data_IF_574589889945
#
_entry.id   IF_574589889945
#
_cell.length_a   1.000
_cell.length_b   1.000
_cell.length_c   1.000
_cell.angle_alpha   90.00
_cell.angle_beta   90.00
_cell.angle_gamma   90.00
#
_symmetry.space_group_name_H-M   'P 1'
#
loop_
_entity.id
_entity.type
_entity.pdbx_description
1 polymer ?
#
# COMPACT_ATOMS: atom_id res chain seq x y z
N UNK A 1 -8.08 -7.22 -0.78
CA UNK A 1 -6.77 -6.53 -0.43
C UNK A 1 -6.43 -5.08 -0.40
N UNK A 2 -5.31 -4.78 0.79
CA UNK A 2 -5.51 -3.21 1.39
C UNK A 2 -5.47 -2.07 0.58
N UNK A 3 -5.56 -2.36 -0.89
CA UNK A 3 -5.04 -1.02 -1.51
C UNK A 3 -5.76 -0.85 -2.72
N UNK A 4 -5.77 -2.03 -3.35
CA UNK A 4 -6.47 -2.08 -5.00
C UNK A 4 -7.89 -2.55 -5.18
N UNK A 5 -8.91 -1.62 -5.59
CA UNK A 5 -10.26 -1.40 -5.21
C UNK A 5 -10.28 -2.18 -6.85
N UNK A 6 -11.35 -3.17 -6.66
CA UNK A 6 -11.93 -3.71 -8.20
C UNK A 6 -13.40 -4.33 -8.53
N UNK A 7 -13.94 -3.84 -9.58
CA UNK A 7 -15.34 -3.91 -9.74
C UNK A 7 -15.77 -5.35 -9.73
N UNK A 8 -15.24 -5.75 -9.66
CA UNK A 8 -15.28 -7.79 -9.35
C UNK A 8 -15.18 -8.57 -8.15
N UNK A 9 -15.56 -9.76 -8.03
CA UNK A 9 -15.14 -10.14 -7.46
C UNK A 9 -13.63 -11.10 -7.70
N UNK A 10 -12.66 -10.76 -5.95
CA UNK A 10 -11.44 -10.90 -6.28
C UNK A 10 -10.72 -12.48 -5.64
N UNK A 11 -10.11 -13.09 -6.35
CA UNK A 11 -9.62 -14.38 -6.48
C UNK A 11 -7.70 -14.42 -5.93
N UNK A 12 -8.22 -14.27 -4.09
CA UNK A 12 -6.88 -14.66 -3.43
C UNK A 12 -5.98 -15.56 -3.34
N UNK A 13 -6.82 -16.50 -3.10
CA UNK A 13 -5.85 -17.76 -3.52
C UNK A 13 -5.47 -18.31 -4.93
N UNK A 14 -4.95 -17.33 -5.61
CA UNK A 14 -4.23 -17.00 -6.99
C UNK A 14 -3.35 -18.17 -7.48
N UNK A 15 -2.62 -19.46 -6.56
CA UNK A 15 -1.91 -20.06 -6.87
C UNK A 15 -2.99 -21.24 -6.94
N UNK A 16 -4.05 -21.96 -6.72
CA UNK A 16 -5.27 -22.31 -6.99
C UNK A 16 -6.35 -22.48 -7.66
N UNK A 17 -6.40 -22.75 -9.03
CA UNK A 17 -7.90 -22.23 -10.17
C UNK A 17 -8.89 -23.17 -9.03
N UNK A 18 -9.23 -23.71 -8.22
CA UNK A 18 -10.24 -24.65 -7.74
C UNK A 18 -10.13 -24.26 -5.99
N UNK A 19 -9.94 -22.89 -5.65
CA UNK A 19 -9.66 -22.12 -4.25
C UNK A 19 -11.41 -22.53 -3.91
N UNK A 20 -11.35 -23.00 -2.71
CA UNK A 20 -12.81 -22.40 -2.04
C UNK A 20 -13.10 -21.14 -1.32
N UNK A 21 -13.95 -20.35 -1.45
CA UNK A 21 -14.24 -19.47 -1.07
C UNK A 21 -13.60 -18.85 0.52
N UNK A 22 -13.53 -20.11 1.39
CA UNK A 22 -12.96 -20.23 2.49
C UNK A 22 -11.17 -20.30 2.26
N UNK A 23 -10.58 -20.81 1.28
CA UNK A 23 -9.22 -20.36 1.34
C UNK A 23 -8.94 -18.51 0.48
N UNK A 24 -9.75 -18.42 -0.47
CA UNK A 24 -10.07 -16.79 -0.58
C UNK A 24 -9.90 -16.02 0.69
N UNK A 25 -10.74 -16.33 1.63
CA UNK A 25 -11.04 -15.21 2.98
C UNK A 25 -9.12 -15.71 3.57
N UNK A 26 -9.23 -16.98 3.77
CA UNK A 26 -7.61 -17.12 4.75
C UNK A 26 -6.21 -16.14 3.55
N UNK A 27 -6.15 -16.61 2.41
CA UNK A 27 -5.39 -15.24 2.07
C UNK A 27 -5.51 -13.88 1.95
N UNK A 28 -6.95 -13.25 2.17
CA UNK A 28 -7.27 -11.98 1.70
C UNK A 28 -6.54 -11.50 3.38
N UNK A 29 -6.88 -12.94 4.26
CA UNK A 29 -6.79 -12.07 5.86
C UNK A 29 -4.96 -12.26 6.22
N UNK A 30 -4.60 -13.03 5.55
CA UNK A 30 -3.00 -13.17 5.37
C UNK A 30 -2.73 -12.16 5.03
N UNK A 31 -2.73 -11.78 3.47
CA UNK A 31 -2.35 -10.07 2.91
C UNK A 31 -2.76 -9.47 3.64
N UNK A 32 -3.66 -9.12 4.29
CA UNK A 32 -4.35 -8.05 5.54
C UNK A 32 -2.85 -7.51 6.37
N UNK A 33 -2.91 -9.04 6.98
CA UNK A 33 -1.97 -9.15 8.22
C UNK A 33 -0.70 -8.62 7.85
N UNK A 34 -0.06 -9.15 6.70
CA UNK A 34 1.49 -8.77 6.48
C UNK A 34 1.59 -7.61 5.89
N UNK A 35 0.25 -6.96 5.67
CA UNK A 35 0.28 -5.25 5.12
C UNK A 35 0.21 -4.47 6.20
N UNK A 36 -0.52 -4.60 7.05
CA UNK A 36 -0.57 -4.10 8.31
C UNK A 36 0.50 -4.34 9.53
N UNK A 37 1.02 -5.30 9.63
CA UNK A 37 2.77 -5.50 10.00
C UNK A 37 3.75 -4.53 9.37
N UNK A 38 3.83 -4.17 8.00
CA UNK A 38 4.96 -3.70 7.07
C UNK A 38 4.52 -1.95 7.38
N UNK A 39 3.37 -1.66 7.87
CA UNK A 39 2.91 -0.64 8.34
C UNK A 39 3.49 0.29 9.88
N UNK A 40 2.87 -0.84 10.55
CA UNK A 40 3.59 -0.60 11.94
C UNK A 40 5.22 -0.89 11.74
N UNK A 41 5.72 -1.28 11.28
CA UNK A 41 6.94 -0.99 10.64
C UNK A 41 8.05 -0.23 10.24
N UNK A 42 6.90 0.53 8.92
CA UNK A 42 7.38 1.62 8.75
C UNK A 42 6.81 2.69 9.66
N UNK A 43 6.10 2.77 10.18
CA UNK A 43 5.86 3.82 11.49
C UNK A 43 7.11 3.89 12.10
N UNK A 44 7.19 3.00 12.90
CA UNK A 44 8.60 2.47 13.61
C UNK A 44 9.89 2.45 13.45
N UNK A 45 10.02 2.44 11.89
CA UNK A 45 11.40 3.04 10.82
C UNK A 45 11.54 4.26 10.93
N UNK A 46 10.51 4.92 10.48
CA UNK A 46 9.97 6.52 10.11
C UNK A 46 10.65 7.06 11.52
N UNK A 47 9.98 6.91 13.14
CA UNK A 47 10.53 7.40 13.78
C UNK A 47 11.94 7.55 14.10
N UNK A 48 12.98 5.92 13.77
CA UNK A 48 14.17 5.91 13.99
C UNK A 48 14.46 7.08 13.14
N UNK A 49 14.45 7.95 12.12
CA UNK A 49 15.41 8.97 11.66
C UNK A 49 14.84 10.54 12.08
N UNK A 50 14.37 10.34 13.89
CA UNK A 50 14.84 12.10 14.32
C UNK A 50 16.11 11.99 14.15
N UNK A 51 16.62 13.25 14.42
CA UNK A 51 17.90 13.29 15.08
C UNK A 51 18.20 13.12 16.67
N UNK A 52 17.44 12.77 16.90
CA UNK A 52 17.39 12.33 18.51
C UNK A 52 17.67 10.95 18.68
N UNK A 53 17.88 9.73 17.63
CA UNK A 53 17.60 8.68 17.17
C UNK A 53 19.06 8.21 16.32
N UNK A 54 20.16 9.52 15.62
CA UNK A 54 20.86 9.24 14.94
C UNK A 54 21.59 8.09 14.59
N UNK A 55 22.20 7.65 16.18
CA UNK A 55 22.83 6.39 16.18
C UNK A 55 22.26 5.31 15.96
N UNK A 56 20.52 5.01 16.02
CA UNK A 56 19.44 3.85 15.32
C UNK A 56 19.23 4.04 14.06
N UNK A 57 19.59 5.18 12.97
CA UNK A 57 19.34 5.40 11.88
C UNK A 57 19.45 4.37 10.65
N UNK A 58 20.43 3.54 10.79
CA UNK A 58 20.96 2.50 10.24
C UNK A 58 19.66 1.09 10.72
N UNK A 59 19.17 0.94 11.73
CA UNK A 59 18.24 0.17 12.15
C UNK A 59 16.88 0.96 11.69
N UNK A 60 16.85 1.70 11.59
CA UNK A 60 15.66 2.65 11.15
C UNK A 60 15.52 2.29 9.58
N UNK A 61 16.66 2.07 8.76
CA UNK A 61 16.71 1.66 7.26
C UNK A 61 16.28 0.64 6.79
N UNK A 62 16.87 -0.58 8.26
CA UNK A 62 16.73 -2.03 7.80
C UNK A 62 15.35 -2.18 8.25
N UNK A 63 14.57 -1.71 9.45
CA UNK A 63 13.18 -1.81 9.38
C UNK A 63 12.32 -1.51 8.61
N UNK A 64 12.72 -0.53 7.38
CA UNK A 64 12.47 0.32 6.57
C UNK A 64 12.48 -0.69 5.06
N UNK A 65 13.33 -0.78 4.97
CA UNK A 65 13.72 -2.20 3.85
C UNK A 65 12.36 -3.74 3.94
N UNK A 66 12.62 -3.83 5.73
CA UNK A 66 11.68 -5.42 5.50
C UNK A 66 10.51 -4.59 5.35
N UNK A 67 9.91 -3.61 6.17
CA UNK A 67 8.89 -3.51 5.79
C UNK A 67 7.98 -2.99 4.43
N UNK A 68 9.20 -2.45 3.36
CA UNK A 68 8.95 -2.43 2.25
C UNK A 68 9.13 -4.02 1.30
N UNK A 69 9.58 -4.68 1.75
CA UNK A 69 9.19 -6.14 1.54
C UNK A 69 8.20 -6.66 1.40
N UNK A 70 7.45 -6.36 2.81
CA UNK A 70 6.17 -6.98 2.82
C UNK A 70 5.06 -6.17 2.26
N UNK A 71 5.26 -4.64 1.98
CA UNK A 71 4.18 -4.24 0.99
C UNK A 71 4.74 -5.08 -0.80
N UNK A 72 5.76 -5.30 -0.72
CA UNK A 72 6.49 -5.78 -2.20
C UNK A 72 5.37 -6.73 -2.23
N UNK A 73 5.51 -8.01 -1.22
CA UNK A 73 5.24 -9.61 -1.27
C UNK A 73 3.05 -8.78 -1.64
N UNK A 74 2.17 -8.06 -0.77
CA UNK A 74 1.12 -7.77 -0.75
C UNK A 74 1.09 -7.56 -2.26
N UNK A 75 1.81 -6.38 -2.93
CA UNK A 75 1.40 -5.96 -4.13
C UNK A 75 1.43 -6.71 -4.92
N UNK A 76 2.50 -6.92 -5.16
CA UNK A 76 3.11 -8.64 -6.13
C UNK A 76 1.92 -9.58 -6.19
N UNK A 77 1.84 -10.32 -4.95
CA UNK A 77 0.51 -10.57 -5.14
C UNK A 77 -1.61 -10.28 -5.67
N UNK A 78 -1.39 -9.37 -5.43
CA UNK A 78 -2.08 -8.35 -6.24
C UNK A 78 -1.98 -8.02 -7.76
N UNK A 79 -1.02 -8.01 -7.87
CA UNK A 79 -0.68 -7.50 -9.74
C UNK A 79 -0.52 -9.56 -9.84
N UNK A 80 -0.03 -10.20 -9.54
CA UNK A 80 -0.57 -11.58 -9.80
C UNK A 80 -1.83 -12.38 -9.74
N UNK A 81 -3.13 -11.50 -8.89
CA UNK A 81 -4.26 -11.59 -9.03
C UNK A 81 -4.89 -10.99 -10.69
N UNK A 82 -4.71 -9.88 -10.70
CA UNK A 82 -4.44 -9.05 -11.93
C UNK A 82 -4.27 -9.82 -13.24
N UNK A 83 -3.26 -9.93 -12.95
CA UNK A 83 -2.63 -11.10 -14.32
C UNK A 83 -3.54 -12.34 -14.82
N UNK A 84 -4.08 -12.94 -13.38
CA UNK A 84 -4.29 -14.82 -14.04
C UNK A 84 -5.97 -13.96 -14.75
N UNK A 85 -6.67 -13.00 -13.45
CA UNK A 85 -7.64 -12.66 -14.20
C UNK A 85 -7.95 -12.24 -15.46
N UNK A 86 -6.69 -11.55 -16.34
CA UNK A 86 -6.52 -11.06 -17.25
C UNK A 86 -6.75 -12.21 -18.34
N UNK A 87 -5.53 -13.20 -17.98
CA UNK A 87 -5.55 -14.64 -18.68
C UNK A 87 -6.68 -15.31 -18.75
N UNK A 88 -7.64 -15.31 -17.81
CA UNK A 88 -8.77 -15.94 -17.58
C UNK A 88 -10.09 -15.20 -18.58
N UNK A 89 -9.99 -14.25 -19.25
CA UNK A 89 -11.20 -13.29 -20.20
C UNK A 89 -10.70 -14.30 -21.71
N UNK A 90 -11.98 -14.68 -21.70
CA UNK A 90 -12.37 -14.97 -23.36
C UNK A 90 -12.19 -13.97 -24.73
N UNK A 91 -11.75 -12.77 -23.93
CA UNK A 91 -12.23 -11.55 -25.18
C UNK A 91 -11.06 -10.52 -24.55
N UNK A 92 -11.10 -9.25 -26.12
CA UNK A 92 -10.39 -8.60 -25.63
C UNK A 92 -10.52 -7.55 -24.41
N UNK A 93 -9.48 -7.41 -23.53
CA UNK A 93 -9.70 -6.41 -22.03
C UNK A 93 -10.00 -5.08 -21.87
N UNK A 94 -10.98 -5.05 -21.49
CA UNK A 94 -11.75 -3.52 -20.98
C UNK A 94 -10.81 -2.30 -20.68
N UNK A 95 -11.35 -1.39 -20.53
CA UNK A 95 -10.66 -0.12 -20.13
C UNK A 95 -10.19 -0.51 -18.74
N UNK A 96 -11.30 -0.99 -17.66
CA UNK A 96 -11.04 -1.07 -16.68
C UNK A 96 -10.35 -2.22 -16.33
N UNK A 97 -9.90 -3.36 -17.21
CA UNK A 97 -8.80 -4.27 -17.06
C UNK A 97 -7.59 -3.91 -17.22
N UNK A 98 -7.60 -2.76 -18.04
CA UNK A 98 -6.17 -1.74 -18.32
C UNK A 98 -5.86 -1.18 -17.15
N UNK A 99 -6.81 -0.54 -16.76
CA UNK A 99 -6.47 0.51 -15.48
C UNK A 99 -6.28 0.38 -13.97
N UNK A 100 -6.85 -1.33 -14.03
CA UNK A 100 -6.82 -2.11 -12.83
C UNK A 100 -4.75 -2.57 -12.97
N UNK A 101 -4.57 -3.02 -14.18
CA UNK A 101 -3.14 -3.62 -14.51
C UNK A 101 -2.41 -2.38 -14.23
N UNK A 102 -2.73 -1.11 -14.89
CA UNK A 102 -1.49 0.09 -14.41
C UNK A 102 -1.69 0.35 -13.07
N UNK A 103 -2.71 0.20 -12.13
CA UNK A 103 -2.66 0.70 -10.47
C UNK A 103 -1.83 -0.88 -10.20
N UNK A 104 -1.83 -2.06 -10.19
CA UNK A 104 -0.86 -3.06 -9.81
C UNK A 104 0.53 -3.16 -9.66
N UNK A 105 0.07 -2.48 -11.58
CA UNK A 105 2.51 -2.24 -11.90
C UNK A 105 2.73 -1.07 -11.03
N UNK A 106 1.79 -0.19 -10.99
CA UNK A 106 2.52 0.85 -10.12
C UNK A 106 2.98 1.02 -9.01
N UNK A 107 1.77 0.21 -8.22
CA UNK A 107 2.19 -0.27 -6.89
C UNK A 107 3.42 -1.13 -6.40
N UNK A 108 3.54 -2.03 -7.50
CA UNK A 108 4.52 -2.96 -7.13
C UNK A 108 5.99 -2.51 -7.91
N UNK A 109 6.04 -1.45 -8.49
CA UNK A 109 7.24 -0.76 -9.05
C UNK A 109 7.32 0.25 -8.06
N UNK A 110 6.10 1.10 -7.44
CA UNK A 110 6.90 1.97 -6.27
C UNK A 110 7.29 0.86 -4.94
N UNK A 111 6.98 -0.08 -4.41
CA UNK A 111 7.06 -1.07 -3.34
C UNK A 111 9.07 -1.63 -3.78
N UNK A 112 9.19 -2.14 -5.10
CA UNK A 112 10.67 -2.07 -5.53
C UNK A 112 11.31 -1.40 -5.91
N UNK A 113 11.04 0.03 -5.72
CA UNK A 113 11.70 1.83 -5.40
C UNK A 113 11.64 1.83 -4.05
N UNK A 114 11.09 1.32 -3.20
CA UNK A 114 11.13 1.95 -1.94
C UNK A 114 12.31 0.58 -0.96
N UNK A 115 11.93 -0.67 -1.07
CA UNK A 115 13.11 -1.46 -1.20
C UNK A 115 14.67 -1.06 -1.81
N UNK A 116 14.67 -0.60 -2.91
CA UNK A 116 16.35 -0.41 -3.31
C UNK A 116 16.29 0.81 -2.60
N UNK A 117 15.56 1.80 -1.98
CA UNK A 117 15.28 3.08 -1.42
C UNK A 117 16.20 2.83 -0.42
N UNK A 118 15.13 2.04 0.36
CA UNK A 118 15.97 1.84 2.00
C UNK A 118 17.55 1.43 2.16
N UNK A 119 17.65 0.47 1.16
CA UNK A 119 19.43 -0.03 0.86
C UNK A 119 20.33 1.06 0.88
N UNK A 120 19.66 1.97 -0.15
CA UNK A 120 20.38 3.15 -0.29
C UNK A 120 21.11 3.98 0.96
N UNK A 121 20.25 3.80 1.78
CA UNK A 121 19.88 4.74 3.09
C UNK A 121 20.61 4.30 4.11
N UNK A 122 21.66 2.68 3.46
CA UNK A 122 22.21 2.60 4.89
C UNK A 122 23.63 3.02 4.86
N UNK A 123 23.85 3.60 5.91
CA UNK A 123 25.13 4.26 6.17
C UNK A 123 26.34 3.19 5.16
N UNK A 124 26.18 1.99 5.71
CA UNK A 124 27.31 1.17 4.43
C UNK A 124 27.57 1.10 2.92
N UNK A 125 26.28 2.09 2.71
CA UNK A 125 26.48 2.32 0.92
C UNK A 125 26.03 3.70 1.04
N UNK A 126 25.25 4.36 1.71
CA UNK A 126 26.29 6.11 1.68
C UNK A 126 25.74 6.94 0.29
N UNK A 127 24.47 6.14 -0.46
CA UNK A 127 23.89 6.78 -1.41
C UNK A 127 22.54 7.32 -1.47
N UNK A 128 22.52 8.68 -0.54
CA UNK A 128 21.12 9.24 -0.22
C UNK A 128 20.28 9.77 -1.37
N UNK A 129 21.06 10.33 -2.03
CA UNK A 129 20.62 10.87 -3.12
C UNK A 129 20.11 10.26 -3.87
N UNK A 130 20.25 9.28 -4.47
CA UNK A 130 20.11 8.07 -5.06
C UNK A 130 18.95 6.85 -4.70
N UNK A 131 18.99 7.00 -3.09
CA UNK A 131 17.92 6.53 -2.30
C UNK A 131 16.71 7.65 -2.32
N UNK A 132 16.58 8.85 -2.12
CA UNK A 132 15.62 9.78 -2.15
C UNK A 132 14.95 10.11 -3.20
N UNK A 133 15.42 9.97 -4.50
CA UNK A 133 15.15 9.56 -5.94
C UNK A 133 14.13 8.48 -6.03
N UNK A 134 14.84 7.31 -5.38
CA UNK A 134 14.12 6.29 -5.36
C UNK A 134 12.70 6.65 -4.84
N UNK A 135 12.43 6.93 -3.96
CA UNK A 135 11.50 7.42 -2.39
C UNK A 135 10.57 8.17 -3.90
N UNK A 136 11.12 9.14 -4.43
CA UNK A 136 10.15 10.35 -4.50
C UNK A 136 9.92 9.40 -5.90
N UNK A 137 10.47 8.99 -6.88
CA UNK A 137 9.57 8.21 -8.02
C UNK A 137 8.58 7.19 -7.56
N UNK A 138 9.08 6.58 -6.16
CA UNK A 138 8.51 5.48 -5.74
C UNK A 138 7.23 6.11 -5.41
N UNK A 139 6.65 7.33 -4.59
CA UNK A 139 5.50 8.05 -4.02
C UNK A 139 4.88 8.38 -4.88
N UNK A 140 5.39 8.91 -5.94
CA UNK A 140 4.92 9.31 -7.40
C UNK A 140 3.81 8.00 -7.98
N UNK A 141 4.68 6.87 -8.05
CA UNK A 141 3.57 5.62 -8.83
C UNK A 141 2.17 5.14 -7.68
N UNK A 142 3.08 5.60 -6.30
CA UNK A 142 1.93 5.22 -5.39
C UNK A 142 0.84 5.90 -5.17
N UNK A 143 1.02 7.60 -5.49
CA UNK A 143 0.36 9.03 -5.68
C UNK A 143 -0.87 7.96 -7.31
N UNK A 144 -0.28 7.56 -8.18
CA UNK A 144 -0.28 7.03 -9.58
C UNK A 144 -1.47 5.87 -9.40
N UNK A 145 -0.99 5.06 -8.72
CA UNK A 145 -1.74 4.09 -8.30
C UNK A 145 -2.98 4.09 -7.70
N UNK A 146 -3.04 4.78 -6.60
CA UNK A 146 -3.77 5.65 -5.45
C UNK A 146 -5.26 6.16 -6.46
N UNK A 147 -4.68 7.15 -7.31
CA UNK A 147 -5.71 8.09 -8.40
C UNK A 147 -6.48 7.09 -9.47
N UNK A 148 -5.60 6.12 -9.62
CA UNK A 148 -6.44 5.24 -10.83
C UNK A 148 -7.56 4.45 -9.94
N UNK A 149 -7.23 4.08 -8.88
CA UNK A 149 -7.92 3.53 -7.54
C UNK A 149 -9.30 3.89 -7.53
N UNK A 150 -9.21 5.60 -7.24
CA UNK A 150 -10.20 6.26 -7.13
C UNK A 150 -11.42 6.38 -8.00
N UNK A 151 -10.46 6.12 -9.24
CA UNK A 151 -11.39 6.23 -10.29
C UNK A 151 -12.06 4.77 -10.86
N UNK A 152 -11.79 3.85 -9.85
CA UNK A 152 -12.45 2.90 -9.66
C UNK A 152 -13.34 2.56 -9.23
N UNK A 153 -13.62 3.47 -7.99
CA UNK A 153 -14.61 3.47 -6.93
C UNK A 153 -16.03 4.16 -7.60
N UNK A 154 -16.66 3.35 -8.68
CA UNK A 154 -17.86 3.63 -9.41
C UNK A 154 -18.73 3.00 -8.34
N UNK A 155 -18.91 1.66 -7.93
CA UNK A 155 -20.09 0.93 -7.38
C UNK A 155 -19.87 0.30 -6.42
N UNK A 156 -20.32 0.99 -5.45
CA UNK A 156 -20.54 0.57 -4.52
C UNK A 156 -22.21 0.29 -3.97
N UNK A 157 -22.60 -0.25 -3.59
CA UNK A 157 -24.55 -0.77 -3.44
C UNK A 157 -24.32 0.04 -1.65
N UNK A 158 -23.39 0.11 -0.97
CA UNK A 158 -23.83 1.03 0.61
C UNK A 158 -22.79 1.88 0.48
N UNK A 159 -23.67 2.93 1.26
CA UNK A 159 -22.64 4.23 1.41
C UNK A 159 -21.48 3.91 2.57
N UNK A 160 -21.61 3.06 3.76
CA UNK A 160 -20.45 2.91 4.53
C UNK A 160 -19.51 1.97 3.94
N UNK A 161 -19.50 1.25 3.08
CA UNK A 161 -18.72 0.54 1.74
C UNK A 161 -17.67 2.17 1.42
N UNK A 162 -18.75 2.48 0.66
CA UNK A 162 -18.12 3.59 -0.21
C UNK A 162 -17.21 4.58 0.50
N UNK A 163 -17.59 4.98 1.86
CA UNK A 163 -17.12 5.90 2.50
C UNK A 163 -15.37 5.26 3.01
N UNK A 164 -15.49 4.22 3.60
CA UNK A 164 -14.55 3.58 3.70
C UNK A 164 -13.58 3.13 2.69
N UNK A 165 -13.71 2.87 1.56
CA UNK A 165 -13.04 3.07 0.11
C UNK A 165 -12.43 4.52 -0.41
N UNK A 166 -13.27 5.85 0.24
CA UNK A 166 -12.75 6.82 0.14
C UNK A 166 -11.54 7.04 1.47
N UNK A 167 -11.66 6.85 2.36
CA UNK A 167 -10.95 6.78 3.53
C UNK A 167 -9.33 6.26 3.02
N UNK A 168 -9.64 5.12 2.68
CA UNK A 168 -8.38 4.16 1.87
C UNK A 168 -7.72 4.67 1.23
N UNK A 169 -8.62 5.17 -0.06
CA UNK A 169 -7.78 6.58 -1.12
C UNK A 169 -7.21 7.23 -0.59
N UNK A 170 -8.12 8.46 0.29
CA UNK A 170 -7.43 9.69 0.35
C UNK A 170 -6.19 9.24 1.57
N UNK A 171 -6.16 8.20 2.96
CA UNK A 171 -4.58 8.34 3.49
C UNK A 171 -3.95 7.79 2.37
N UNK A 172 -4.17 6.96 1.13
CA UNK A 172 -3.22 6.58 0.66
C UNK A 172 -2.71 7.59 -0.07
N UNK A 173 -3.65 8.49 -0.63
CA UNK A 173 -2.66 9.64 -1.47
C UNK A 173 -1.97 10.34 -0.70
N UNK A 174 -2.35 10.53 0.62
CA UNK A 174 -1.81 12.01 1.34
C UNK A 174 -0.56 11.01 1.91
N UNK A 175 -0.58 10.03 2.52
CA UNK A 175 0.36 9.65 2.62
C UNK A 175 1.89 9.42 1.73
N UNK A 176 1.11 9.18 0.46
CA UNK A 176 2.19 8.82 -0.32
C UNK A 176 2.90 10.29 -0.81
N UNK A 177 2.39 11.52 -0.78
CA UNK A 177 2.26 13.00 -1.06
C UNK A 177 3.30 13.40 0.37
N UNK A 178 3.03 13.03 0.94
CA UNK A 178 4.30 12.98 2.29
C UNK A 178 5.50 12.47 2.41
N UNK A 179 5.86 11.35 2.22
CA UNK A 179 6.71 10.70 1.16
C UNK A 179 7.37 11.18 0.21
N UNK A 180 6.75 12.23 -0.87
CA UNK A 180 7.24 12.50 -2.00
C UNK A 180 8.02 13.70 -1.69
N UNK A 181 7.51 14.40 -0.78
CA UNK A 181 7.72 16.30 -0.07
C UNK A 181 9.28 15.74 0.61
N UNK A 182 8.95 14.58 2.34
CA UNK A 182 9.94 14.62 2.43
C UNK A 182 10.98 14.02 1.97
N UNK A 183 11.59 13.43 0.90
CA UNK A 183 12.32 13.13 0.37
C UNK A 183 12.70 13.92 -0.67
N UNK A 184 12.43 14.96 -0.80
CA UNK A 184 12.98 16.05 -1.75
C UNK A 184 14.18 16.96 -1.05
N UNK A 185 14.24 17.18 0.21
CA UNK A 185 15.39 17.69 1.09
C UNK A 185 16.33 17.41 0.84
N UNK A 186 16.26 15.64 0.74
CA UNK A 186 17.74 14.94 0.44
C UNK A 186 18.48 14.86 -0.87
N UNK A 187 18.20 15.95 -1.40
CA UNK A 187 18.47 16.61 -2.86
C UNK A 187 19.18 17.87 -2.68
N UNK A 188 19.16 18.54 -1.53
CA UNK A 188 19.68 19.88 -1.11
C UNK A 188 20.58 19.68 -0.27
N UNK A 189 21.90 20.87 -0.68
CA UNK A 189 22.92 20.91 -0.02
C UNK A 189 22.57 21.96 1.10
N UNK A 190 22.48 21.69 2.28
CA UNK A 190 22.35 22.35 3.57
C UNK A 190 23.86 22.76 4.05
N UNK A 191 24.43 23.96 4.05
CA UNK A 191 25.68 24.78 4.70
C UNK A 191 25.75 24.54 6.37
N UNK A 192 24.67 24.77 7.24
CA UNK A 192 24.32 24.58 8.14
C UNK A 192 24.33 23.35 8.60
N UNK A 193 24.77 22.90 10.10
CA UNK A 193 24.31 21.91 10.82
C UNK A 193 23.18 21.93 11.55
N UNK A 194 22.81 23.34 11.80
CA UNK A 194 21.44 23.37 12.73
C UNK A 194 19.87 23.43 11.89
N UNK A 195 20.46 23.92 10.43
CA UNK A 195 19.40 23.49 9.35
C UNK A 195 18.90 22.38 8.91
N UNK A 196 20.35 21.38 8.65
CA UNK A 196 20.14 20.61 8.71
C UNK A 196 19.24 19.11 9.59
N UNK A 197 19.44 19.69 10.87
CA UNK A 197 18.70 19.01 12.18
C UNK A 197 17.35 19.14 12.48
N UNK A 198 17.14 20.71 11.71
CA UNK A 198 15.58 20.93 12.10
C UNK A 198 14.60 20.31 10.52
N UNK A 199 15.70 20.89 9.34
CA UNK A 199 15.33 19.72 8.15
C UNK A 199 14.56 18.46 8.78
N UNK A 200 15.92 17.50 9.03
CA UNK A 200 15.42 16.33 9.38
C UNK A 200 14.84 15.98 10.24
N UNK A 201 14.27 16.73 11.27
CA UNK A 201 13.31 16.46 12.19
C UNK A 201 12.10 16.77 11.46
N UNK A 202 12.03 17.78 10.42
CA UNK A 202 10.86 17.86 9.60
C UNK A 202 10.76 16.62 8.88
N UNK A 203 11.38 16.23 7.90
CA UNK A 203 11.07 15.05 7.17
C UNK A 203 11.16 13.91 8.04
N UNK A 204 11.72 13.79 8.98
CA UNK A 204 11.57 12.64 9.96
C UNK A 204 9.52 12.27 10.42
N UNK A 205 9.01 13.60 10.88
CA UNK A 205 7.79 13.83 10.98
C UNK A 205 6.98 13.78 9.79
N UNK A 206 7.40 14.21 8.94
CA UNK A 206 6.24 13.63 7.40
C UNK A 206 6.54 12.17 7.25
N UNK A 207 7.70 11.71 7.31
CA UNK A 207 7.25 10.34 7.31
C UNK A 207 6.87 9.31 8.06
N UNK A 208 6.33 9.94 9.75
CA UNK A 208 5.63 8.89 10.68
C UNK A 208 4.24 9.15 10.15
N UNK A 209 4.24 10.23 9.97
CA UNK A 209 2.78 10.91 8.97
C UNK A 209 2.47 10.40 8.59
N UNK A 210 3.07 10.16 7.43
CA UNK A 210 2.86 9.38 5.85
C UNK A 210 2.90 7.77 6.32
N UNK A 211 3.44 7.01 7.09
CA UNK A 211 3.66 5.72 7.10
C UNK A 211 2.01 5.43 8.01
N UNK A 212 1.80 6.77 9.00
CA UNK A 212 0.65 6.19 9.68
C UNK A 212 -0.93 6.61 9.17
N UNK A 213 -1.10 7.59 8.06
CA UNK A 213 -1.91 7.28 7.23
C UNK A 213 -2.00 5.62 6.12
N UNK A 214 -0.84 5.09 6.11
CA UNK A 214 -0.85 3.98 4.97
C UNK A 214 -1.27 2.74 6.34
N UNK A 215 -0.85 2.82 7.45
CA UNK A 215 -1.44 1.88 8.46
C UNK A 215 -2.83 1.98 8.30
N UNK A 216 -3.36 3.44 8.41
CA UNK A 216 -4.82 3.51 8.32
C UNK A 216 -5.69 3.25 7.26
N UNK A 217 -4.99 3.23 6.55
CA UNK A 217 -5.54 3.02 5.03
C UNK A 217 -6.22 1.61 5.08
N UNK A 218 -4.60 0.87 5.27
CA UNK A 218 -4.79 -0.39 5.32
C UNK A 218 -5.90 -1.33 6.37
N UNK A 219 -6.33 -0.21 7.37
CA UNK A 219 -6.91 -0.70 8.50
C UNK A 219 -8.42 -0.27 8.03
N UNK A 220 -8.98 1.08 7.37
CA UNK A 220 -10.16 1.33 7.30
C UNK A 220 -10.57 -0.32 5.78
N UNK A 221 -9.69 -0.16 4.70
CA UNK A 221 -9.72 -1.05 3.85
C UNK A 221 -9.98 -2.43 4.54
N UNK A 222 -9.18 -3.14 5.35
CA UNK A 222 -9.56 -4.33 6.48
C UNK A 222 -10.91 -4.27 7.06
N UNK A 223 -11.43 -3.03 7.39
CA UNK A 223 -13.03 -3.11 7.75
C UNK A 223 -14.32 -2.69 6.84
N UNK A 224 -13.59 -2.65 5.25
CA UNK A 224 -14.65 -2.44 4.47
C UNK A 224 -14.51 -4.21 4.35
N UNK A 225 -13.60 -4.59 3.92
CA UNK A 225 -13.95 -6.23 3.55
C UNK A 225 -14.95 -7.10 4.47
N UNK A 226 -14.45 -6.80 5.42
CA UNK A 226 -15.12 -7.36 6.89
C UNK A 226 -16.52 -7.08 6.60
N UNK A 227 -17.46 -6.12 5.99
CA UNK A 227 -18.39 -5.38 5.84
C UNK A 227 -18.68 -6.04 4.90
N UNK A 228 -18.19 -6.03 3.81
CA UNK A 228 -18.72 -6.81 2.80
C UNK A 228 -18.88 -8.43 2.53
N UNK A 229 -18.10 -9.12 3.97
CA UNK A 229 -18.25 -10.41 3.82
C UNK A 229 -19.41 -10.56 4.65
N UNK A 230 -19.31 -10.05 5.76
CA UNK A 230 -21.02 -10.24 6.77
C UNK A 230 -22.39 -9.94 5.89
N UNK A 231 -22.44 -8.94 4.78
CA UNK A 231 -23.55 -8.22 4.12
C UNK A 231 -23.53 -9.48 3.55
N UNK A 232 -22.78 -10.46 2.70
CA UNK A 232 -22.48 -11.68 1.60
C UNK A 232 -23.37 -13.17 2.60
N UNK A 233 -23.04 -12.80 3.84
CA UNK A 233 -23.64 -13.95 5.14
C UNK A 233 -24.58 -14.03 5.09
N UNK A 234 -25.62 -12.41 5.53
CA UNK A 234 -26.47 -12.06 6.01
C UNK A 234 -27.61 -12.71 4.54
N UNK A 235 -27.11 -12.06 3.45
CA UNK A 235 -28.37 -12.19 2.38
C UNK A 235 -28.45 -13.93 1.93
N UNK A 236 -27.27 -14.58 2.05
CA UNK A 236 -27.37 -16.37 1.94
C UNK A 236 -28.13 -16.93 3.12
N UNK A 237 -28.63 -16.35 3.96
CA UNK A 237 -29.43 -17.14 5.01
C UNK A 237 -30.79 -16.37 4.64
N UNK A 238 -30.97 -15.41 4.14
CA UNK A 238 -32.56 -15.39 3.83
C UNK A 238 -32.72 -16.29 2.61
N UNK A 239 -31.95 -16.23 1.61
CA UNK A 239 -32.40 -16.63 0.42
C UNK A 239 -32.79 -18.44 1.02
N UNK A 240 -32.44 -18.91 1.76
CA UNK A 240 -32.78 -20.35 2.26
C UNK A 240 -33.94 -20.33 3.11
N UNK A 241 -34.68 -19.57 3.59
CA UNK A 241 -35.98 -19.20 4.23
C UNK A 241 -37.60 -19.26 3.46
N UNK A 242 -37.16 -19.41 2.10
CA UNK A 242 -38.28 -19.12 1.14
C UNK A 242 -38.74 -20.44 0.21
N UNK A 243 -38.08 -21.33 0.94
CA UNK A 243 -38.78 -22.83 0.38
C UNK A 243 -39.61 -23.23 1.51
N UNK A 244 -40.85 -23.35 2.28
CA UNK A 244 -41.40 -24.13 2.75
C UNK A 244 -42.39 -23.85 2.63
#
# INVERSE_FOLDING_TARGET
MPHMFVNRPRQHAVLNPHASDRDNRRWEAINTGVYLVGGVMFVWGSVLFFPAFESRANRGAWVFFVASLMYLAVTGHDLLEVIRHRESLKGTPTIWDRIEAWAAASYVAGSVLFAVGSIFFLSSVGMFTAGAVCFIVGSLLFVCGAVINVLQIIQARDLRILQYMNLTAITFVTGSVLFLVASIPYLFSLQSAADTRTVDAFLATQYVVGSALFLLGGAFNFVRARLIDRGSAASSDSGHGQTM
#
